data_IF_727930573878
#
_entry.id   IF_727930573878
#
_cell.length_a   1.000
_cell.length_b   1.000
_cell.length_c   1.000
_cell.angle_alpha   90.00
_cell.angle_beta   90.00
_cell.angle_gamma   90.00
#
_symmetry.space_group_name_H-M   'P 1'
#
loop_
_entity.id
_entity.type
_entity.pdbx_description
1 polymer ?
#
# COMPACT_ATOMS: atom_id res chain seq x y z
N UNK A 1 30.03 9.37 12.98
CA UNK A 1 29.02 9.41 11.57
C UNK A 1 28.77 7.94 11.72
N UNK A 2 27.77 7.56 11.08
CA UNK A 2 27.42 6.42 10.74
C UNK A 2 27.94 5.95 9.68
N UNK A 3 29.11 4.70 9.09
CA UNK A 3 29.15 4.74 8.18
C UNK A 3 28.01 3.68 7.14
N UNK A 4 28.39 3.92 5.65
CA UNK A 4 27.10 3.61 5.47
C UNK A 4 28.05 1.95 4.71
N UNK A 5 27.09 0.97 4.92
CA UNK A 5 27.50 -0.42 4.80
C UNK A 5 26.69 -1.03 3.56
N UNK A 6 27.49 -2.46 2.76
CA UNK A 6 27.36 -2.68 1.62
C UNK A 6 25.83 -2.92 1.41
N UNK A 7 24.92 -3.74 2.78
CA UNK A 7 23.67 -3.58 2.84
C UNK A 7 22.80 -2.18 2.37
N UNK A 8 23.50 -0.80 2.60
CA UNK A 8 23.00 0.18 2.17
C UNK A 8 22.88 0.68 0.41
N UNK A 9 23.33 0.05 -0.17
CA UNK A 9 23.39 -0.39 -1.73
C UNK A 9 22.86 -1.70 -2.11
N UNK A 10 22.04 -2.51 -1.58
CA UNK A 10 21.19 -3.52 -2.02
C UNK A 10 20.29 -3.13 -2.45
N UNK A 11 19.78 -3.07 -3.99
CA UNK A 11 18.33 -3.42 -4.77
C UNK A 11 17.72 -4.40 -5.03
N UNK A 12 16.18 -4.66 -4.63
CA UNK A 12 16.08 -5.93 -5.55
C UNK A 12 14.70 -5.40 -5.84
N UNK A 13 14.72 -5.87 -7.29
CA UNK A 13 13.23 -5.23 -7.95
C UNK A 13 11.89 -6.34 -7.46
N UNK A 14 11.20 -5.83 -7.36
CA UNK A 14 9.82 -6.31 -6.95
C UNK A 14 8.97 -6.45 -8.15
N UNK A 15 8.24 -7.08 -8.29
CA UNK A 15 6.83 -7.20 -9.24
C UNK A 15 5.91 -7.65 -8.44
N UNK A 16 4.97 -6.41 -8.61
CA UNK A 16 3.54 -5.80 -8.11
C UNK A 16 2.45 -6.59 -9.21
N UNK A 17 1.55 -7.68 -8.95
CA UNK A 17 0.62 -8.15 -10.26
C UNK A 17 -0.57 -6.96 -10.00
N UNK A 18 -0.86 -6.16 -8.97
CA UNK A 18 -1.96 -5.31 -9.04
C UNK A 18 -1.16 -3.83 -8.27
N UNK A 19 -0.97 -3.46 -9.14
CA UNK A 19 -0.05 -1.68 -8.85
C UNK A 19 -1.18 -0.75 -9.41
N UNK A 20 -1.37 -0.21 -8.74
CA UNK A 20 -2.05 0.72 -9.08
C UNK A 20 -0.96 2.17 -9.89
N UNK A 21 -1.74 2.31 -10.94
CA UNK A 21 -0.76 3.31 -12.17
C UNK A 21 -1.27 4.82 -11.95
N UNK A 22 -0.97 5.61 -12.91
CA UNK A 22 -1.83 6.90 -13.27
C UNK A 22 -3.02 6.87 -13.94
N UNK A 23 -3.36 7.50 -13.85
CA UNK A 23 -5.39 7.13 -14.03
C UNK A 23 -6.09 6.28 -13.93
N UNK A 24 -5.16 5.17 -12.71
CA UNK A 24 -5.92 4.76 -11.41
C UNK A 24 -6.45 3.81 -12.26
N UNK A 25 -5.56 3.10 -13.26
CA UNK A 25 -5.74 1.26 -13.88
C UNK A 25 -4.72 0.58 -13.29
N UNK A 26 -5.38 -0.74 -12.51
CA UNK A 26 -5.09 -1.77 -11.91
C UNK A 26 -3.94 -2.65 -12.86
N UNK A 27 -2.78 -2.73 -12.65
CA UNK A 27 -2.04 -3.63 -13.49
C UNK A 27 -0.58 -4.11 -13.24
N UNK A 28 0.13 -4.55 -13.68
CA UNK A 28 1.59 -5.45 -13.23
C UNK A 28 2.19 -4.20 -13.35
N UNK A 29 3.16 -4.00 -12.29
CA UNK A 29 3.94 -2.66 -11.60
C UNK A 29 5.44 -3.64 -11.25
N UNK A 30 6.60 -2.78 -11.64
CA UNK A 30 7.77 -2.86 -11.46
C UNK A 30 8.98 -2.12 -10.73
N UNK A 31 8.78 -2.20 -9.63
CA UNK A 31 9.84 -1.41 -8.80
C UNK A 31 10.90 -1.76 -7.89
N UNK A 32 12.02 -0.81 -7.99
CA UNK A 32 13.19 -1.15 -7.13
C UNK A 32 12.83 -0.66 -5.34
N UNK A 33 13.09 -1.52 -4.89
CA UNK A 33 13.08 -1.33 -3.19
C UNK A 33 14.67 -1.60 -2.90
N UNK A 34 14.92 -0.48 -2.47
CA UNK A 34 16.19 0.19 -1.28
C UNK A 34 15.78 -0.64 -0.17
N UNK A 35 17.17 -0.58 0.79
CA UNK A 35 16.97 -0.88 2.25
C UNK A 35 16.24 0.24 2.94
N UNK A 36 16.73 1.61 2.54
CA UNK A 36 16.01 2.30 3.23
C UNK A 36 15.28 3.51 2.57
N UNK A 37 14.05 3.18 2.25
CA UNK A 37 12.63 3.51 1.77
C UNK A 37 12.60 4.40 3.21
N UNK A 38 13.41 5.45 3.68
CA UNK A 38 13.15 6.42 4.62
C UNK A 38 12.80 7.81 4.19
N UNK A 39 11.58 8.01 4.43
CA UNK A 39 11.39 9.84 4.32
C UNK A 39 12.22 10.35 5.48
N UNK A 40 12.77 11.27 5.26
CA UNK A 40 13.70 12.22 6.46
C UNK A 40 13.44 13.52 6.84
N UNK A 41 11.75 14.03 6.06
CA UNK A 41 11.09 15.55 6.12
C UNK A 41 10.25 14.94 6.98
N UNK A 42 10.02 15.83 8.40
CA UNK A 42 9.34 16.34 9.23
C UNK A 42 8.01 16.06 9.27
N UNK A 43 7.83 17.31 7.71
CA UNK A 43 6.40 17.46 7.38
C UNK A 43 5.87 16.21 6.46
N UNK A 44 6.51 16.24 5.72
CA UNK A 44 6.15 14.63 5.06
C UNK A 44 6.04 13.47 5.55
N UNK A 45 6.48 13.21 6.83
CA UNK A 45 6.31 11.91 7.63
C UNK A 45 4.77 12.55 8.33
N UNK A 46 4.45 13.93 8.38
CA UNK A 46 3.47 14.11 9.38
C UNK A 46 2.03 14.09 9.18
N UNK A 47 2.23 14.52 7.20
CA UNK A 47 1.44 14.25 6.30
C UNK A 47 0.74 13.00 6.07
N UNK A 48 1.70 12.20 5.84
CA UNK A 48 1.69 10.86 5.62
C UNK A 48 1.23 9.53 6.96
N UNK A 49 1.39 10.52 8.12
CA UNK A 49 0.49 9.77 9.36
C UNK A 49 -1.15 10.42 9.46
N UNK A 50 -0.86 11.92 8.88
CA UNK A 50 -2.96 12.48 8.96
C UNK A 50 -3.40 11.68 7.73
N UNK A 51 -2.81 11.68 6.86
CA UNK A 51 -3.71 10.79 5.46
C UNK A 51 -3.58 9.17 5.93
N UNK A 52 -2.81 8.05 6.32
CA UNK A 52 -2.74 7.36 7.05
C UNK A 52 -3.95 7.13 8.02
N UNK A 53 -3.80 8.19 8.69
CA UNK A 53 -5.10 8.05 9.66
C UNK A 53 -6.50 8.35 9.01
N UNK A 54 -6.52 9.31 8.68
CA UNK A 54 -7.79 9.69 7.58
C UNK A 54 -8.63 8.30 6.47
N UNK A 55 -7.48 8.09 5.96
CA UNK A 55 -7.86 6.36 5.19
C UNK A 55 -7.90 5.05 6.07
N UNK A 56 -7.12 4.81 7.26
CA UNK A 56 -8.00 3.85 8.08
C UNK A 56 -9.04 4.57 8.49
N UNK A 57 -9.55 5.42 8.93
CA UNK A 57 -11.04 5.73 9.32
C UNK A 57 -12.00 5.61 8.55
N UNK A 58 -11.98 6.24 7.50
CA UNK A 58 -12.87 6.05 5.93
C UNK A 58 -12.99 4.85 5.40
N UNK A 59 -11.85 4.45 4.91
CA UNK A 59 -11.69 3.22 3.73
C UNK A 59 -10.99 2.07 4.53
N UNK A 60 -10.86 2.05 5.77
CA UNK A 60 -10.32 0.61 5.77
C UNK A 60 -11.85 -0.43 5.77
N UNK A 61 -10.71 -1.47 4.44
CA UNK A 61 -12.09 -2.92 4.90
C UNK A 61 -11.70 -3.77 6.16
N UNK A 62 -12.80 -4.59 6.39
CA UNK A 62 -13.23 -5.22 7.47
C UNK A 62 -12.40 -6.72 7.51
N UNK A 63 -11.93 -7.09 5.69
CA UNK A 63 -11.21 -7.97 5.90
C UNK A 63 -9.18 -8.12 4.93
N UNK A 64 -8.75 -8.79 4.39
CA UNK A 64 -7.30 -8.35 4.00
C UNK A 64 -7.61 -9.65 3.24
N UNK A 65 -6.91 -9.95 1.73
CA UNK A 65 -7.00 -10.40 0.54
C UNK A 65 -5.38 -11.24 0.99
N UNK A 66 -5.82 -13.21 0.79
CA UNK A 66 -5.00 -13.46 0.58
C UNK A 66 -4.82 -14.72 -0.56
N UNK A 67 -3.83 -15.00 -1.09
CA UNK A 67 -4.03 -16.39 -2.33
C UNK A 67 -3.41 -17.67 -1.81
N UNK A 68 -3.07 -17.04 -0.45
CA UNK A 68 -3.09 -18.64 0.56
C UNK A 68 -3.83 -19.41 1.48
N UNK A 69 -4.64 -20.31 0.34
CA UNK A 69 -5.94 -20.93 1.21
C UNK A 69 -5.59 -21.41 2.87
N UNK A 70 -4.59 -21.88 3.16
CA UNK A 70 -4.18 -22.31 4.64
C UNK A 70 -4.35 -21.21 5.52
N UNK A 71 -4.16 -19.62 4.86
CA UNK A 71 -4.38 -18.69 6.16
C UNK A 71 -5.56 -17.39 5.34
N UNK A 72 -6.85 -18.64 5.45
CA UNK A 72 -8.13 -17.95 5.28
C UNK A 72 -8.65 -18.25 6.94
N UNK A 73 -9.33 -17.21 7.03
CA UNK A 73 -9.90 -17.51 8.37
C UNK A 73 -8.84 -16.70 9.72
N UNK A 74 -7.29 -16.32 9.40
CA UNK A 74 -6.53 -15.94 10.05
C UNK A 74 -6.51 -14.62 10.10
N UNK A 75 -6.19 -13.99 11.43
CA UNK A 75 -5.97 -12.68 11.71
C UNK A 75 -4.75 -11.92 11.29
N UNK A 76 -4.56 -11.10 10.10
CA UNK A 76 -3.61 -10.38 9.77
C UNK A 76 -3.63 -8.65 10.31
N UNK A 77 -2.60 -7.66 11.24
CA UNK A 77 -3.02 -6.75 11.30
C UNK A 77 -4.28 -6.08 11.70
N UNK A 78 -4.89 -7.14 12.83
CA UNK A 78 -6.43 -6.95 13.00
C UNK A 78 -7.29 -7.55 12.10
N UNK A 79 -7.50 -7.68 10.70
CA UNK A 79 -7.89 -7.92 9.96
C UNK A 79 -8.14 -9.46 9.52
N UNK A 80 -9.39 -10.28 9.31
CA UNK A 80 -9.46 -11.59 8.68
C UNK A 80 -8.90 -11.43 7.45
N UNK A 81 -8.49 -12.89 6.95
CA UNK A 81 -7.60 -13.36 6.05
C UNK A 81 -8.93 -14.08 4.82
N UNK A 82 -8.95 -13.34 3.79
CA UNK A 82 -10.22 -13.71 3.32
C UNK A 82 -9.43 -14.31 1.24
N UNK A 83 -9.55 -15.88 0.79
CA UNK A 83 -9.10 -16.02 -0.22
C UNK A 83 -9.69 -14.59 -1.25
N UNK A 84 -8.70 -14.09 -2.28
CA UNK A 84 -9.38 -13.13 -2.78
C UNK A 84 -8.82 -13.89 -4.29
N UNK A 85 -9.40 -13.92 -5.26
CA UNK A 85 -9.58 -13.93 -6.96
C UNK A 85 -8.55 -12.13 -7.11
N UNK A 86 -8.10 -12.32 -8.65
CA UNK A 86 -7.40 -11.68 -9.31
C UNK A 86 -8.04 -10.08 -9.46
N UNK A 87 -9.61 -10.75 -9.79
CA UNK A 87 -10.19 -9.80 -10.27
C UNK A 87 -11.36 -9.20 -8.88
N UNK A 88 -11.31 -9.80 -7.91
CA UNK A 88 -11.70 -8.89 -6.26
C UNK A 88 -10.78 -8.34 -6.37
N UNK A 89 -9.10 -8.47 -6.04
CA UNK A 89 -8.31 -8.04 -6.19
C UNK A 89 -8.52 -6.49 -6.82
N UNK A 90 -8.25 -6.44 -8.34
CA UNK A 90 -8.73 -5.45 -8.59
C UNK A 90 -9.62 -4.34 -8.21
N UNK A 91 -10.66 -5.02 -8.31
CA UNK A 91 -12.06 -4.38 -7.69
C UNK A 91 -12.07 -3.80 -6.56
N UNK A 92 -11.35 -4.22 -5.64
CA UNK A 92 -10.71 -3.87 -4.18
C UNK A 92 -9.63 -2.35 -4.10
N UNK A 93 -8.82 -2.36 -5.29
CA UNK A 93 -8.18 -1.47 -5.65
C UNK A 93 -8.66 -0.30 -6.13
N UNK A 94 -9.62 -0.54 -6.83
CA UNK A 94 -10.42 0.41 -7.62
C UNK A 94 -10.94 1.50 -6.59
N UNK A 95 -12.09 0.13 -5.65
CA UNK A 95 -12.50 1.00 -4.61
C UNK A 95 -11.76 1.50 -3.48
N UNK A 96 -10.62 1.66 -3.30
CA UNK A 96 -9.91 2.08 -2.47
C UNK A 96 -9.68 3.48 -2.86
N UNK A 97 -9.12 3.51 -4.29
CA UNK A 97 -8.56 4.72 -4.87
C UNK A 97 -10.14 5.68 -4.79
N UNK A 98 -11.22 5.40 -5.07
CA UNK A 98 -12.51 6.23 -5.18
C UNK A 98 -12.80 6.18 -4.03
N UNK A 99 -12.49 5.58 -2.64
CA UNK A 99 -12.75 6.43 -1.32
C UNK A 99 -11.41 7.49 -1.09
N UNK A 100 -10.05 6.94 -1.88
CA UNK A 100 -8.92 8.02 -1.11
C UNK A 100 -9.44 9.45 -2.07
N UNK A 101 -9.68 9.18 -2.81
CA UNK A 101 -10.41 10.57 -4.01
C UNK A 101 -11.26 11.34 -2.72
N UNK A 102 -12.34 10.88 -2.10
CA UNK A 102 -13.24 11.35 -1.45
C UNK A 102 -12.81 11.63 -0.36
N UNK A 103 -11.97 10.94 0.59
CA UNK A 103 -10.98 11.68 1.67
C UNK A 103 -10.07 12.34 2.14
N UNK A 104 -9.40 12.28 0.96
CA UNK A 104 -7.76 12.54 0.83
C UNK A 104 -8.48 14.01 -0.05
N UNK A 105 -7.88 15.38 1.00
CA UNK A 105 -7.92 16.51 -0.17
C UNK A 105 -7.63 16.07 -1.37
N UNK A 106 -8.03 16.52 -2.35
CA UNK A 106 -7.09 16.57 -3.71
C UNK A 106 -6.42 18.37 -3.61
N UNK A 107 -4.93 18.28 -3.65
CA UNK A 107 -4.36 19.29 -3.68
C UNK A 107 -5.11 20.14 -4.84
N UNK A 108 -5.58 21.57 -4.59
CA UNK A 108 -6.68 22.37 -5.13
C UNK A 108 -7.29 23.93 -4.59
N UNK A 109 -6.02 24.08 -3.52
CA UNK A 109 -6.04 25.47 -2.92
C UNK A 109 -4.86 25.32 -2.06
#
# INVERSE_FOLDING_TARGET
MKYLTKVDFTRRTVVNPFMLHEGGTVGLGVYERTRRNMLKSPVLLRRIKAVAAAMKANCSLPDACTTDPKKVGKVRNGKVLKLCDPEEVKRRIAAARECAMRVLPTAGE
#
